data_IF_966654673430
#
_entry.id   IF_966654673430
#
_cell.length_a   1.000
_cell.length_b   1.000
_cell.length_c   1.000
_cell.angle_alpha   90.00
_cell.angle_beta   90.00
_cell.angle_gamma   90.00
#
_symmetry.space_group_name_H-M   'P 1'
#
loop_
_entity.id
_entity.type
_entity.pdbx_description
1 polymer ?
#
# COMPACT_ATOMS: atom_id res chain seq x y z
N UNK A 1 -0.89 2.23 -18.03
CA UNK A 1 0.05 3.14 -17.87
C UNK A 1 0.80 2.53 -16.06
N UNK A 2 1.97 1.96 -15.69
CA UNK A 2 2.38 1.31 -14.42
C UNK A 2 2.97 2.41 -13.48
N UNK A 3 3.13 3.01 -12.59
CA UNK A 3 4.32 3.81 -11.74
C UNK A 3 4.45 2.11 -10.62
N UNK A 4 5.19 2.87 -9.92
CA UNK A 4 5.60 1.68 -8.72
C UNK A 4 6.93 2.65 -8.17
N UNK A 5 6.76 3.00 -6.55
CA UNK A 5 7.43 3.70 -5.76
C UNK A 5 7.88 2.62 -4.22
N UNK A 6 8.98 2.44 -3.77
CA UNK A 6 9.43 2.02 -2.74
C UNK A 6 9.06 2.88 -1.91
N UNK A 7 8.18 2.39 -0.81
CA UNK A 7 7.62 3.31 0.70
C UNK A 7 7.77 2.89 2.19
N UNK A 8 7.95 3.12 3.55
CA UNK A 8 7.75 3.13 4.22
C UNK A 8 6.17 2.93 4.78
N UNK A 9 5.06 2.07 4.96
CA UNK A 9 4.17 2.45 5.90
C UNK A 9 4.00 2.54 6.83
N UNK A 10 2.89 2.69 7.90
CA UNK A 10 3.03 3.15 9.27
C UNK A 10 2.40 2.45 10.16
N UNK A 11 2.13 1.33 9.84
CA UNK A 11 1.40 -0.04 10.15
C UNK A 11 1.17 -1.57 9.23
N UNK A 12 1.38 -2.91 10.33
CA UNK A 12 1.04 -3.94 9.35
C UNK A 12 0.04 -3.91 8.63
N UNK A 13 -1.21 -2.76 8.56
CA UNK A 13 -2.26 -2.98 6.79
C UNK A 13 -1.37 -2.58 5.30
N UNK A 14 -0.47 -1.87 5.36
CA UNK A 14 0.20 -2.01 4.13
C UNK A 14 -0.15 -0.50 3.51
N UNK A 15 -1.07 0.18 4.33
CA UNK A 15 -1.54 1.44 3.55
C UNK A 15 -3.02 0.95 3.00
N UNK A 16 -3.43 -0.21 3.75
CA UNK A 16 -4.98 -0.85 3.65
C UNK A 16 -5.53 -1.34 4.35
N UNK A 17 -6.02 -0.41 5.57
CA UNK A 17 -6.71 -1.37 6.87
C UNK A 17 -8.28 -1.74 6.53
N UNK A 18 -8.71 -2.69 6.51
CA UNK A 18 -9.83 -2.98 6.85
C UNK A 18 -10.43 -2.84 8.11
N UNK A 19 -12.14 -2.46 8.18
CA UNK A 19 -13.01 -1.97 9.11
C UNK A 19 -13.36 -2.76 10.33
N UNK A 20 -12.71 -2.38 11.46
CA UNK A 20 -13.31 -3.38 12.46
C UNK A 20 -11.87 -4.08 12.82
N UNK A 21 -11.00 -4.02 12.02
CA UNK A 21 -9.31 -4.71 12.68
C UNK A 21 -8.46 -3.68 13.13
N UNK A 22 -7.14 -4.52 14.37
CA UNK A 22 -6.39 -4.02 14.61
C UNK A 22 -5.40 -4.43 13.97
N UNK A 23 -4.15 -3.27 13.78
CA UNK A 23 -2.74 -3.63 13.13
C UNK A 23 -1.89 -3.16 13.87
N UNK A 24 -1.02 -3.96 13.88
CA UNK A 24 0.85 -3.98 14.62
C UNK A 24 1.41 -2.54 14.32
N UNK A 25 1.38 -1.43 14.87
CA UNK A 25 1.98 -0.25 14.71
C UNK A 25 3.63 -0.41 14.40
N UNK A 26 4.04 -0.99 13.27
CA UNK A 26 5.34 -1.04 13.36
C UNK A 26 5.59 -0.81 11.73
N UNK A 27 6.50 0.33 11.25
CA UNK A 27 6.85 0.54 9.99
C UNK A 27 7.33 -0.75 9.61
N UNK A 28 6.64 -0.19 7.74
CA UNK A 28 6.86 -1.93 7.11
C UNK A 28 7.85 -0.90 5.65
N UNK A 29 8.63 -1.33 5.50
CA UNK A 29 9.12 -1.04 4.22
C UNK A 29 8.24 -1.92 3.00
N UNK A 30 8.04 -1.78 2.31
CA UNK A 30 6.94 -1.83 0.50
C UNK A 30 7.29 -1.47 -0.28
N UNK A 31 6.12 -1.63 -0.84
CA UNK A 31 6.07 -1.22 -2.22
C UNK A 31 4.38 -0.14 -3.00
N UNK A 32 4.45 0.76 -3.13
CA UNK A 32 3.36 1.07 -3.34
C UNK A 32 3.01 1.45 -5.35
N UNK A 33 2.05 0.70 -5.93
CA UNK A 33 1.79 -0.05 -7.14
C UNK A 33 1.26 0.57 -7.57
N UNK A 34 0.57 1.84 -8.60
CA UNK A 34 -0.25 2.07 -9.22
C UNK A 34 -0.15 1.78 -10.49
N UNK A 35 -1.35 1.10 -10.90
CA UNK A 35 -1.67 1.16 -12.41
C UNK A 35 -3.28 1.82 -12.68
N UNK A 36 -2.62 1.95 -14.09
CA UNK A 36 -3.80 2.99 -14.68
C UNK A 36 -3.75 2.10 -15.96
N UNK A 37 -5.67 2.02 -16.09
CA UNK A 37 -5.93 0.94 -17.39
C UNK A 37 -7.17 1.41 -17.57
N UNK A 38 -8.00 1.27 -18.69
CA UNK A 38 -9.54 1.80 -18.93
C UNK A 38 -9.91 3.16 -18.11
N UNK A 39 -9.01 3.96 -18.40
CA UNK A 39 -9.26 5.67 -17.00
C UNK A 39 -9.24 4.99 -15.70
N UNK A 40 -9.28 3.75 -15.05
CA UNK A 40 -9.59 3.82 -13.35
C UNK A 40 -8.27 3.55 -13.42
N UNK A 41 -8.27 3.86 -12.10
CA UNK A 41 -6.81 3.33 -10.75
C UNK A 41 -6.35 2.41 -10.26
N UNK A 42 -5.95 1.41 -9.87
CA UNK A 42 -5.90 0.34 -9.24
C UNK A 42 -4.53 0.59 -8.34
N UNK A 43 -4.31 0.36 -6.82
CA UNK A 43 -3.63 0.32 -6.09
C UNK A 43 -3.13 -0.96 -5.53
N UNK A 44 -1.85 -1.26 -6.15
CA UNK A 44 -1.41 -2.41 -5.55
C UNK A 44 -0.11 -2.46 -4.74
N UNK A 45 -0.44 -3.27 -3.13
CA UNK A 45 0.77 -2.67 -1.81
C UNK A 45 1.26 -3.87 -1.47
N UNK A 46 2.76 -3.80 -1.77
CA UNK A 46 3.48 -4.92 -0.84
C UNK A 46 4.09 -4.62 0.42
N UNK A 47 4.61 -5.61 1.55
CA UNK A 47 5.23 -4.68 2.33
C UNK A 47 5.63 -6.33 3.29
N UNK A 48 6.73 -6.15 3.98
CA UNK A 48 7.21 -7.13 4.81
C UNK A 48 7.74 -8.47 3.93
N UNK A 49 7.05 -9.58 4.06
CA UNK A 49 7.13 -10.75 2.97
C UNK A 49 5.68 -10.78 2.51
N UNK A 50 4.78 -10.17 2.01
CA UNK A 50 3.35 -10.66 1.43
C UNK A 50 3.69 -9.80 0.17
N UNK A 51 3.37 -10.48 -0.88
CA UNK A 51 3.07 -9.90 -1.99
C UNK A 51 2.38 -9.24 -2.61
N UNK A 52 2.45 -8.98 -4.04
CA UNK A 52 1.26 -7.57 -3.84
C UNK A 52 -0.08 -7.54 -4.07
N UNK A 53 -0.64 -7.04 -3.50
CA UNK A 53 -2.35 -7.24 -3.65
C UNK A 53 -3.15 -5.80 -3.85
N UNK A 54 -4.31 -6.28 -4.07
CA UNK A 54 -4.78 -4.95 -5.05
C UNK A 54 -5.55 -4.48 -3.79
N UNK A 55 -5.29 -3.09 -3.58
CA UNK A 55 -6.28 -2.25 -2.32
C UNK A 55 -6.77 -1.07 -2.51
N UNK A 56 -8.31 -1.73 -1.93
CA UNK A 56 -9.58 -0.62 -2.89
C UNK A 56 -9.61 0.45 -2.22
N UNK A 57 -8.92 0.92 -0.81
CA UNK A 57 -9.43 2.03 -0.24
C UNK A 57 -7.65 2.17 0.74
N UNK A 58 -6.98 2.91 -0.49
CA UNK A 58 -5.81 3.12 -0.33
C UNK A 58 -5.54 4.43 0.50
N UNK A 59 -4.69 4.54 1.73
CA UNK A 59 -4.17 5.25 2.30
C UNK A 59 -2.55 5.57 1.79
N UNK A 60 -2.32 6.83 1.99
CA UNK A 60 -1.33 7.19 1.75
C UNK A 60 0.13 6.88 2.74
N UNK A 61 1.23 6.12 2.00
CA UNK A 61 2.26 5.88 2.87
C UNK A 61 2.75 7.21 3.45
N UNK A 62 4.00 6.59 4.38
CA UNK A 62 4.56 8.01 5.34
C UNK A 62 5.26 9.03 4.04
N UNK A 63 5.62 10.10 4.53
CA UNK A 63 6.00 11.26 3.94
C UNK A 63 7.79 10.70 3.71
N UNK A 64 8.14 10.68 2.58
CA UNK A 64 10.01 10.71 2.45
C UNK A 64 10.05 12.45 2.68
N UNK A 65 11.13 12.24 4.17
CA UNK A 65 11.62 13.52 4.09
C UNK A 65 13.08 14.00 3.50
#
# INVERSE_FOLDING_TARGET
MVSSEEVTWRDSALGCPEPGMHYAQVLTDGSRIVLTAGGKQYHYHSGGRRDPFLCENPQPPLPTN
#
